data_IF_920303508645
#
_entry.id   IF_920303508645
#
_cell.length_a   1.000
_cell.length_b   1.000
_cell.length_c   1.000
_cell.angle_alpha   90.00
_cell.angle_beta   90.00
_cell.angle_gamma   90.00
#
_symmetry.space_group_name_H-M   'P 1'
#
loop_
_entity.id
_entity.type
_entity.pdbx_description
1 polymer ?
#
# COMPACT_ATOMS: atom_id res chain seq x y z
N UNK A 1 -6.43 15.45 -10.95
CA UNK A 1 -6.62 13.94 -9.41
C UNK A 1 -6.75 15.35 -8.54
N UNK A 2 -8.03 14.79 -7.85
CA UNK A 2 -8.66 15.95 -6.94
C UNK A 2 -7.65 15.26 -5.38
N UNK A 3 -6.70 15.87 -5.09
CA UNK A 3 -6.32 15.21 -3.66
C UNK A 3 -7.35 14.68 -2.75
N UNK A 4 -7.78 14.18 -2.36
CA UNK A 4 -9.10 13.81 -1.19
C UNK A 4 -8.07 14.86 0.29
N UNK A 5 -8.73 15.90 0.40
CA UNK A 5 -8.39 16.48 1.66
C UNK A 5 -9.54 15.93 2.77
N UNK A 6 -8.64 14.91 3.18
CA UNK A 6 -9.48 14.59 4.51
C UNK A 6 -9.50 15.70 5.40
N UNK A 7 -10.10 16.71 5.29
CA UNK A 7 -10.63 17.74 6.63
C UNK A 7 -11.35 17.42 7.56
N UNK A 8 -10.24 17.23 8.84
CA UNK A 8 -10.75 15.93 10.28
C UNK A 8 -11.16 17.36 11.01
N UNK A 9 -12.19 17.10 11.44
CA UNK A 9 -12.75 18.29 12.35
C UNK A 9 -12.28 17.32 13.54
N UNK A 10 -10.98 17.96 14.33
CA UNK A 10 -10.99 17.10 15.76
C UNK A 10 -12.33 17.73 17.07
N UNK A 11 -12.86 16.65 17.39
CA UNK A 11 -13.92 17.19 18.79
C UNK A 11 -12.29 17.84 19.68
N UNK A 12 -13.07 18.82 20.04
CA UNK A 12 -11.80 19.08 21.36
C UNK A 12 -11.52 18.32 22.24
N UNK A 13 -9.91 18.29 21.53
CA UNK A 13 -8.78 17.72 22.57
C UNK A 13 -8.41 19.11 23.63
N UNK A 14 -7.72 18.33 24.89
CA UNK A 14 -7.46 19.03 25.88
C UNK A 14 -6.41 19.72 25.85
N UNK A 15 -5.90 20.92 26.56
CA UNK A 15 -5.03 21.47 25.94
C UNK A 15 -3.53 20.52 26.10
N UNK A 16 -3.92 19.78 27.07
CA UNK A 16 -2.78 19.03 27.63
C UNK A 16 -2.11 18.08 26.57
N UNK A 17 -3.51 17.36 26.17
CA UNK A 17 -3.08 16.75 24.84
C UNK A 17 -2.45 16.50 23.54
N UNK A 18 -2.73 17.95 23.12
CA UNK A 18 -2.05 18.66 22.22
C UNK A 18 -0.71 18.81 22.10
N UNK A 19 -0.63 19.54 23.59
CA UNK A 19 1.00 19.74 23.91
C UNK A 19 1.78 18.57 24.11
N UNK A 20 1.38 17.43 24.99
CA UNK A 20 1.76 15.89 24.76
C UNK A 20 2.02 15.19 22.92
N UNK A 21 1.17 15.58 21.96
CA UNK A 21 1.50 15.53 20.93
C UNK A 21 2.12 16.25 20.11
N UNK A 22 2.15 17.35 20.16
CA UNK A 22 3.52 18.61 19.63
C UNK A 22 4.63 18.25 20.62
N UNK A 23 4.89 17.70 21.76
CA UNK A 23 6.22 17.50 21.95
C UNK A 23 6.57 16.72 21.40
N UNK A 24 6.05 15.18 21.39
CA UNK A 24 5.93 14.08 20.88
C UNK A 24 6.24 14.35 19.42
N UNK A 25 5.90 14.86 18.41
CA UNK A 25 6.20 15.25 17.30
C UNK A 25 7.29 15.60 17.30
N UNK A 26 7.63 16.84 17.79
CA UNK A 26 8.97 17.59 17.98
C UNK A 26 10.11 16.87 18.40
N UNK A 27 9.64 15.58 19.43
CA UNK A 27 10.83 14.56 20.03
C UNK A 27 11.26 13.49 18.69
N UNK A 28 10.20 13.08 17.66
CA UNK A 28 10.15 12.38 16.89
C UNK A 28 10.90 13.42 14.85
N UNK A 29 10.82 14.38 15.34
CA UNK A 29 11.70 15.44 14.20
C UNK A 29 13.03 15.65 14.57
N UNK A 30 13.08 15.30 16.16
CA UNK A 30 14.94 15.28 15.97
C UNK A 30 15.48 14.47 16.00
N UNK A 31 14.83 13.39 15.14
CA UNK A 31 15.27 11.83 14.82
C UNK A 31 15.16 11.82 13.08
N UNK A 32 15.06 12.88 12.26
CA UNK A 32 15.51 13.14 11.41
C UNK A 32 14.45 12.25 10.31
N UNK A 33 13.40 12.73 10.82
CA UNK A 33 11.91 12.47 9.75
C UNK A 33 12.06 13.03 8.75
N UNK A 34 12.26 14.05 8.47
CA UNK A 34 12.64 14.89 7.41
C UNK A 34 13.21 13.74 6.05
N UNK A 35 14.40 13.22 7.33
CA UNK A 35 15.36 12.58 6.23
C UNK A 35 14.50 11.31 5.51
N UNK A 36 13.38 10.57 6.15
CA UNK A 36 12.76 9.48 6.32
C UNK A 36 11.09 9.78 5.30
N UNK A 37 11.10 11.54 5.10
CA UNK A 37 10.19 11.47 3.77
C UNK A 37 8.54 11.95 4.41
N UNK A 38 8.79 11.76 5.99
CA UNK A 38 7.28 12.32 6.36
C UNK A 38 7.42 13.57 6.86
N UNK A 39 6.49 14.37 5.98
CA UNK A 39 6.28 15.42 6.86
C UNK A 39 4.68 15.40 7.50
N UNK A 40 5.12 15.66 9.25
CA UNK A 40 3.47 15.60 9.69
C UNK A 40 3.88 17.19 9.89
N UNK A 41 2.43 17.78 9.52
CA UNK A 41 2.61 19.08 9.38
C UNK A 41 1.40 19.27 10.67
N UNK A 42 1.19 19.89 12.11
CA UNK A 42 0.61 20.05 12.40
C UNK A 42 0.23 21.50 12.26
N UNK A 43 -1.35 22.14 11.53
CA UNK A 43 -1.60 23.86 11.63
C UNK A 43 -2.63 23.67 12.07
N UNK A 44 -1.84 24.78 13.53
CA UNK A 44 -2.82 25.77 13.89
C UNK A 44 -3.97 26.54 13.23
N UNK A 45 -5.60 26.16 12.96
CA UNK A 45 -6.34 27.63 12.24
C UNK A 45 -6.53 28.36 13.18
N UNK A 46 -6.89 30.01 13.43
CA UNK A 46 -7.07 30.96 13.99
C UNK A 46 -7.89 30.83 14.96
N UNK A 47 -8.90 29.90 14.64
CA UNK A 47 -10.23 29.37 15.14
C UNK A 47 -10.38 28.20 15.89
N UNK A 48 -10.15 28.16 17.06
CA UNK A 48 -10.66 27.36 18.05
C UNK A 48 -10.89 26.08 17.74
N UNK A 49 -10.65 25.06 16.61
CA UNK A 49 -10.19 23.87 16.15
C UNK A 49 -8.47 23.71 15.96
N UNK A 50 -8.10 22.73 16.47
CA UNK A 50 -6.87 22.33 15.83
C UNK A 50 -7.20 21.07 14.70
N UNK A 51 -6.35 21.18 13.88
CA UNK A 51 -6.68 20.52 12.67
C UNK A 51 -5.19 19.97 12.26
N UNK A 52 -5.47 18.09 12.76
CA UNK A 52 -4.19 17.35 12.66
C UNK A 52 -4.22 16.84 11.08
N UNK A 53 -3.46 17.59 10.15
CA UNK A 53 -2.80 17.13 8.52
C UNK A 53 -2.21 16.34 8.89
N UNK A 54 -2.12 14.92 8.64
CA UNK A 54 -1.22 13.96 8.31
C UNK A 54 -1.15 14.22 6.45
N UNK A 55 0.19 15.14 6.24
CA UNK A 55 0.29 15.07 4.71
C UNK A 55 1.02 13.63 4.56
N UNK A 56 0.48 12.66 4.20
CA UNK A 56 0.80 11.91 3.65
C UNK A 56 1.39 11.57 2.52
N UNK A 57 1.45 12.80 1.88
CA UNK A 57 2.49 12.99 -0.07
C UNK A 57 3.32 12.28 -0.17
N UNK A 58 4.09 11.34 0.68
CA UNK A 58 4.90 10.92 0.47
C UNK A 58 5.38 9.34 0.50
N UNK A 59 4.12 8.80 0.58
CA UNK A 59 4.05 7.54 0.38
C UNK A 59 3.81 6.81 -0.49
N UNK A 60 3.09 7.78 -2.06
CA UNK A 60 2.90 7.99 -3.19
C UNK A 60 4.19 8.18 -3.80
N UNK A 61 5.04 9.09 -3.27
CA UNK A 61 6.55 9.98 -3.61
C UNK A 61 7.42 9.23 -2.86
N UNK A 62 7.49 8.09 -1.80
CA UNK A 62 8.48 7.89 -1.91
C UNK A 62 9.43 6.74 -2.77
N UNK A 63 9.14 6.84 -3.74
CA UNK A 63 9.18 6.02 -5.03
C UNK A 63 10.22 7.23 -5.81
N UNK A 64 10.20 8.52 -5.53
CA UNK A 64 10.83 9.98 -5.59
C UNK A 64 12.11 9.79 -4.66
N UNK A 65 12.15 9.86 -3.15
CA UNK A 65 12.30 9.70 -2.17
C UNK A 65 13.67 8.43 -2.35
N UNK A 66 13.24 7.53 -2.64
CA UNK A 66 14.07 6.34 -2.32
C UNK A 66 15.51 6.29 -3.22
N UNK A 67 15.81 7.61 -4.39
CA UNK A 67 16.94 7.91 -4.76
C UNK A 67 17.86 8.05 -3.56
N UNK A 68 17.71 8.37 -2.80
CA UNK A 68 18.67 9.12 -1.49
C UNK A 68 18.81 7.62 -0.28
N UNK A 69 17.76 6.67 -0.36
CA UNK A 69 17.91 5.63 0.85
C UNK A 69 18.27 4.04 0.59
N UNK A 70 19.45 4.31 -0.39
CA UNK A 70 20.28 3.49 -0.95
C UNK A 70 20.76 2.43 0.18
N UNK A 71 20.78 2.20 1.01
CA UNK A 71 21.10 1.78 2.71
C UNK A 71 19.92 0.87 2.96
N UNK A 72 19.84 -0.29 2.83
CA UNK A 72 19.33 -1.61 3.86
C UNK A 72 19.04 -1.10 4.80
N UNK A 73 20.09 -1.07 5.74
CA UNK A 73 19.74 -0.68 7.12
C UNK A 73 18.73 0.61 7.33
N UNK A 74 19.02 1.55 6.66
CA UNK A 74 17.88 3.15 6.92
C UNK A 74 17.07 2.91 6.91
N UNK A 75 16.51 2.15 5.56
CA UNK A 75 15.07 1.52 5.37
C UNK A 75 14.21 1.01 6.17
N UNK A 76 15.21 -0.01 7.04
CA UNK A 76 14.60 -1.17 8.57
C UNK A 76 14.71 0.34 9.34
N UNK A 77 15.43 0.75 9.96
CA UNK A 77 15.09 2.00 10.79
C UNK A 77 14.22 2.84 10.44
N UNK A 78 13.86 3.72 9.36
CA UNK A 78 13.02 4.43 9.29
C UNK A 78 11.51 3.65 9.18
N UNK A 79 11.57 2.24 8.82
CA UNK A 79 9.98 1.29 8.55
C UNK A 79 9.79 1.34 10.46
N UNK A 80 11.04 0.80 11.45
CA UNK A 80 10.87 0.88 12.53
C UNK A 80 10.07 1.92 13.27
N UNK A 81 10.30 3.14 13.27
CA UNK A 81 10.15 4.41 13.27
C UNK A 81 8.50 5.00 13.20
N UNK A 82 8.59 4.58 11.67
CA UNK A 82 6.84 4.70 11.35
C UNK A 82 5.90 3.62 12.37
N UNK A 83 6.76 2.49 12.15
CA UNK A 83 5.51 1.65 13.00
C UNK A 83 5.24 2.23 14.79
N UNK A 84 6.32 2.91 15.00
CA UNK A 84 5.91 3.71 16.24
C UNK A 84 5.22 4.54 16.16
N UNK A 85 5.44 5.28 15.25
CA UNK A 85 4.51 6.52 15.07
C UNK A 85 2.85 6.04 15.61
N UNK A 86 2.53 5.19 14.07
CA UNK A 86 1.27 4.57 13.70
C UNK A 86 0.62 4.21 14.97
N UNK A 87 1.94 3.36 15.83
CA UNK A 87 0.89 2.58 17.00
C UNK A 87 0.22 3.64 17.86
N UNK A 88 1.60 5.15 18.29
CA UNK A 88 1.38 5.98 18.88
C UNK A 88 -0.29 6.86 18.91
N UNK A 89 -0.34 6.85 17.59
CA UNK A 89 -1.46 7.62 16.82
C UNK A 89 -2.70 7.04 16.74
N UNK A 90 -2.42 5.56 16.99
CA UNK A 90 -3.65 4.54 16.87
C UNK A 90 -4.30 4.58 18.46
N UNK A 91 -3.24 4.75 19.05
CA UNK A 91 -3.23 5.03 20.94
C UNK A 91 -4.62 6.45 21.09
N UNK A 92 -3.77 7.55 20.45
CA UNK A 92 -4.10 8.81 20.57
C UNK A 92 -5.19 8.89 19.73
N UNK A 93 -5.82 7.97 19.03
CA UNK A 93 -7.19 8.56 18.61
C UNK A 93 -8.33 7.61 19.11
N UNK A 94 -7.80 6.40 19.78
CA UNK A 94 -8.60 5.92 20.68
C UNK A 94 -8.69 6.61 22.00
N UNK A 95 -7.98 7.36 22.43
CA UNK A 95 -8.18 7.52 23.46
C UNK A 95 -9.11 9.27 23.33
N UNK A 96 -8.65 9.98 22.10
CA UNK A 96 -9.03 11.38 21.88
C UNK A 96 -10.62 11.38 21.58
N UNK A 97 -10.69 9.99 21.18
CA UNK A 97 -11.74 10.01 19.60
C UNK A 97 -13.27 9.04 19.62
N UNK A 98 -12.26 8.08 20.93
CA UNK A 98 -13.04 6.10 21.00
C UNK A 98 -12.68 5.72 20.25
N UNK A 99 -13.20 4.43 20.53
CA UNK A 99 -12.68 2.93 19.44
C UNK A 99 -13.18 3.00 18.27
N UNK A 100 -14.60 3.43 18.05
CA UNK A 100 -15.45 3.38 16.67
C UNK A 100 -15.58 4.45 16.21
N UNK A 101 -14.33 5.13 16.20
CA UNK A 101 -14.10 6.39 14.79
C UNK A 101 -13.50 5.61 13.32
N UNK A 102 -13.97 6.77 12.36
CA UNK A 102 -12.52 6.59 11.56
C UNK A 102 -11.42 6.98 11.42
N UNK A 103 -10.94 7.86 12.71
CA UNK A 103 -9.49 8.19 12.77
C UNK A 103 -8.72 6.96 13.61
N UNK A 104 -9.35 6.50 14.82
CA UNK A 104 -9.08 5.04 15.01
C UNK A 104 -8.85 4.04 14.04
N UNK A 105 -9.58 3.37 12.96
CA UNK A 105 -9.57 2.59 11.68
C UNK A 105 -8.54 3.23 10.89
N UNK A 106 -8.49 4.88 10.90
CA UNK A 106 -7.32 5.08 9.74
C UNK A 106 -6.35 4.73 10.12
N UNK A 107 -5.67 5.39 11.28
CA UNK A 107 -4.59 4.82 12.10
C UNK A 107 -4.48 3.56 12.09
N UNK A 108 -5.03 2.77 12.34
CA UNK A 108 -5.07 1.12 12.16
C UNK A 108 -4.69 0.92 10.80
N UNK A 109 -5.45 1.06 10.02
CA UNK A 109 -5.30 0.70 8.20
C UNK A 109 -3.76 0.93 8.40
N UNK A 110 -2.85 2.56 8.53
CA UNK A 110 -2.03 2.78 8.77
C UNK A 110 -0.56 2.21 9.17
N UNK A 111 -0.82 1.62 10.41
CA UNK A 111 -0.33 0.46 10.85
C UNK A 111 -0.29 -0.39 10.05
N UNK A 112 -1.52 -0.61 10.07
CA UNK A 112 -1.77 -2.53 9.15
C UNK A 112 -0.45 -2.47 7.72
N UNK A 113 -0.71 -1.44 7.35
CA UNK A 113 0.06 -1.04 5.61
C UNK A 113 2.32 -0.88 6.20
N UNK A 114 2.11 -0.30 7.54
CA UNK A 114 3.25 0.14 7.98
C UNK A 114 3.88 -1.59 8.06
N UNK A 115 2.99 -2.38 8.71
CA UNK A 115 3.57 -3.40 9.45
C UNK A 115 4.14 -4.51 7.93
N UNK A 116 2.96 -4.54 6.85
CA UNK A 116 2.97 -5.25 5.66
C UNK A 116 4.71 -5.08 5.00
N UNK A 117 4.78 -3.67 5.19
CA UNK A 117 6.02 -3.50 4.27
C UNK A 117 7.36 -3.68 5.51
N UNK A 118 6.97 -4.31 6.89
CA UNK A 118 8.28 -5.02 7.53
C UNK A 118 8.17 -6.36 7.30
N UNK A 119 7.60 -6.87 6.75
CA UNK A 119 7.37 -8.48 6.88
C UNK A 119 5.98 -9.19 8.08
N UNK A 120 5.42 -8.44 8.88
CA UNK A 120 5.03 -8.23 9.77
C UNK A 120 3.55 -8.89 9.68
N UNK A 121 3.22 -9.50 8.52
CA UNK A 121 1.64 -9.94 8.40
C UNK A 121 0.61 -9.99 9.48
N UNK A 122 1.05 -11.47 9.86
CA UNK A 122 -0.02 -11.23 11.31
C UNK A 122 -0.60 -10.27 12.38
N UNK A 123 0.41 -9.44 12.39
CA UNK A 123 -0.14 -8.10 13.11
C UNK A 123 -0.38 -7.37 12.42
N UNK A 124 -0.39 -7.15 11.11
CA UNK A 124 -1.33 -6.21 10.02
C UNK A 124 -2.73 -6.81 9.95
N UNK A 125 -2.84 -7.66 9.36
CA UNK A 125 -3.89 -8.60 9.75
C UNK A 125 -4.90 -8.28 10.96
N UNK A 126 -4.28 -8.14 11.98
CA UNK A 126 -5.05 -7.85 13.06
C UNK A 126 -5.53 -6.30 13.13
N UNK A 127 -4.91 -5.66 12.74
CA UNK A 127 -5.11 -4.04 12.23
C UNK A 127 -5.77 -3.94 11.50
N UNK A 128 -6.21 -4.87 10.29
CA UNK A 128 -6.86 -4.39 9.46
C UNK A 128 -8.38 -4.99 9.79
N UNK A 129 -8.42 -5.75 10.33
CA UNK A 129 -9.57 -6.95 11.02
C UNK A 129 -10.47 -6.22 11.41
N UNK A 130 -9.48 -5.13 12.49
CA UNK A 130 -10.05 -4.54 13.58
C UNK A 130 -10.70 -2.91 12.96
N UNK A 131 -9.90 -2.42 12.09
CA UNK A 131 -10.29 -1.12 11.13
C UNK A 131 -11.41 -1.80 9.89
N UNK A 132 -11.73 -2.89 9.65
CA UNK A 132 -12.76 -3.13 8.64
C UNK A 132 -14.53 -3.16 9.80
N UNK A 133 -13.86 -3.71 11.07
CA UNK A 133 -14.80 -3.96 12.20
C UNK A 133 -15.73 -2.09 12.30
N UNK A 134 -15.32 -1.19 12.50
CA UNK A 134 -14.97 -0.28 12.76
C UNK A 134 -15.98 0.51 11.48
N UNK A 135 -15.44 0.47 10.81
CA UNK A 135 -15.57 1.11 9.23
C UNK A 135 -16.89 0.64 8.77
N UNK A 136 -17.07 -1.32 9.08
CA UNK A 136 -18.25 -1.66 8.46
C UNK A 136 -19.41 -1.17 9.49
N UNK A 137 -19.05 -0.92 11.01
CA UNK A 137 -19.87 -0.07 11.82
C UNK A 137 -20.75 1.04 11.33
N UNK A 138 -19.87 2.09 11.16
CA UNK A 138 -19.67 3.23 10.44
C UNK A 138 -20.85 3.61 9.36
N UNK A 139 -20.50 3.00 8.30
CA UNK A 139 -20.90 2.94 7.09
C UNK A 139 -21.57 1.95 6.59
N UNK A 140 -21.47 0.52 6.68
CA UNK A 140 -21.73 -0.65 6.31
C UNK A 140 -20.57 -1.48 5.18
N UNK A 141 -21.05 -1.54 4.20
CA UNK A 141 -20.29 -2.05 2.79
C UNK A 141 -20.03 -0.92 2.10
N UNK A 142 -18.80 -0.49 2.04
CA UNK A 142 -18.53 0.87 0.86
C UNK A 142 -17.20 0.92 0.50
N UNK A 143 -16.53 1.79 -0.50
CA UNK A 143 -15.08 1.78 -0.89
C UNK A 143 -14.21 2.15 0.49
N UNK A 144 -14.23 2.15 1.11
CA UNK A 144 -13.01 1.93 2.44
C UNK A 144 -12.97 0.72 3.03
N UNK A 145 -14.20 0.31 3.28
CA UNK A 145 -14.22 -1.64 3.78
C UNK A 145 -13.99 -2.05 2.34
N UNK A 146 -14.04 -1.87 1.16
CA UNK A 146 -13.29 -2.63 0.35
C UNK A 146 -11.97 -2.27 0.36
N UNK A 147 -11.15 -1.66 0.43
CA UNK A 147 -9.88 -1.24 0.93
C UNK A 147 -9.35 -1.96 1.61
N UNK A 148 -10.36 -2.18 3.18
CA UNK A 148 -9.86 -3.40 4.51
C UNK A 148 -9.67 -4.40 3.97
N UNK A 149 -10.94 -4.70 2.77
CA UNK A 149 -10.98 -6.32 2.07
C UNK A 149 -9.77 -6.37 1.14
N UNK A 150 -9.44 -5.50 0.51
CA UNK A 150 -7.87 -5.81 0.01
C UNK A 150 -7.20 -6.19 0.76
N UNK A 151 -6.92 -5.06 1.69
CA UNK A 151 -5.48 -5.28 2.57
C UNK A 151 -5.80 -6.37 3.32
N UNK A 152 -6.67 -6.96 4.08
CA UNK A 152 -7.12 -8.07 4.89
C UNK A 152 -6.70 -9.30 3.70
N UNK A 153 -7.00 -9.52 2.47
CA UNK A 153 -6.71 -10.24 1.70
C UNK A 153 -5.10 -10.73 1.28
N UNK A 154 -4.52 -9.62 1.07
CA UNK A 154 -3.05 -9.50 0.70
C UNK A 154 -1.99 -10.01 2.19
N UNK A 155 -3.08 -9.21 3.38
CA UNK A 155 -1.95 -9.73 4.30
C UNK A 155 -2.39 -11.70 4.53
N UNK A 156 -3.49 -12.03 4.32
CA UNK A 156 -3.45 -13.68 3.99
C UNK A 156 -3.04 -14.54 3.78
N UNK A 157 -2.69 -13.43 1.86
CA UNK A 157 -1.90 -14.11 1.09
C UNK A 157 -0.38 -14.38 1.31
N UNK A 158 0.36 -13.08 2.31
CA UNK A 158 1.18 -13.04 2.67
C UNK A 158 1.56 -13.98 3.61
N UNK A 159 0.60 -14.04 4.58
CA UNK A 159 0.72 -15.59 5.74
C UNK A 159 0.64 -16.84 5.14
N UNK A 160 0.25 -17.13 3.59
CA UNK A 160 0.43 -18.72 3.30
C UNK A 160 -1.45 -18.95 3.10
N UNK A 161 -1.91 -18.42 3.75
CA UNK A 161 -3.86 -18.58 4.05
C UNK A 161 -4.36 -18.14 2.26
N UNK A 162 -3.72 -18.61 1.36
CA UNK A 162 -4.43 -18.49 0.16
C UNK A 162 -5.82 -18.42 -0.07
N UNK A 163 -6.34 -19.05 0.03
CA UNK A 163 -7.71 -19.60 0.16
C UNK A 163 -8.48 -18.45 0.53
N UNK A 164 -8.40 -18.19 2.08
CA UNK A 164 -9.31 -17.49 2.97
C UNK A 164 -9.05 -15.85 2.19
N UNK A 165 -7.15 -15.50 2.05
CA UNK A 165 -7.50 -14.50 1.07
C UNK A 165 -7.90 -13.82 0.07
N UNK A 166 -7.65 -15.06 -1.32
CA UNK A 166 -8.88 -14.58 -2.40
C UNK A 166 -10.35 -14.45 -1.80
N UNK A 167 -11.03 -15.28 -0.94
CA UNK A 167 -12.21 -14.71 -0.26
C UNK A 167 -12.53 -13.27 -0.09
N UNK A 168 -11.43 -12.58 0.51
CA UNK A 168 -11.38 -11.24 0.94
C UNK A 168 -10.78 -10.53 -0.32
N UNK A 169 -10.08 -11.11 -1.20
CA UNK A 169 -9.70 -9.94 -2.17
C UNK A 169 -11.06 -9.90 -3.42
N UNK A 170 -11.73 -10.87 -3.78
CA UNK A 170 -12.96 -10.92 -4.19
C UNK A 170 -14.10 -10.32 -3.87
N UNK A 171 -14.20 -9.95 -2.64
CA UNK A 171 -15.14 -9.31 -1.97
C UNK A 171 -14.69 -7.71 -2.01
N UNK A 172 -13.37 -7.27 -1.94
CA UNK A 172 -13.07 -6.36 -2.23
C UNK A 172 -13.54 -5.74 -3.72
N UNK A 173 -13.03 -6.57 -4.57
CA UNK A 173 -13.42 -6.66 -6.15
C UNK A 173 -14.68 -6.12 -6.16
N UNK A 174 -15.57 -6.98 -5.91
CA UNK A 174 -17.02 -7.02 -6.13
C UNK A 174 -17.72 -5.03 -5.32
N UNK A 175 -17.22 -5.08 -4.62
CA UNK A 175 -17.51 -3.60 -3.88
C UNK A 175 -17.05 -2.57 -4.72
N UNK A 176 -15.70 -2.78 -5.58
CA UNK A 176 -14.90 -1.44 -6.46
C UNK A 176 -15.69 -1.99 -7.63
N UNK A 177 -15.67 -2.93 -7.97
CA UNK A 177 -16.38 -3.17 -8.93
C UNK A 177 -17.64 -2.55 -9.68
N UNK A 178 -18.64 -2.70 -8.57
CA UNK A 178 -20.21 -2.04 -8.45
C UNK A 178 -19.68 -0.38 -7.96
N UNK A 179 -19.12 -0.15 -7.42
CA UNK A 179 -18.93 1.36 -6.81
C UNK A 179 -18.05 2.23 -8.27
N UNK A 180 -17.25 1.73 -8.69
CA UNK A 180 -15.96 2.63 -8.91
C UNK A 180 -15.89 2.17 -11.13
N UNK A 181 -16.46 1.02 -11.38
CA UNK A 181 -15.76 0.18 -12.65
C UNK A 181 -15.17 0.32 -12.63
N UNK A 182 -14.49 0.86 -13.95
CA UNK A 182 -12.98 0.86 -14.64
C UNK A 182 -12.46 2.09 -13.88
N UNK A 183 -11.73 1.31 -12.80
CA UNK A 183 -10.71 2.59 -11.85
C UNK A 183 -9.45 1.76 -11.30
N UNK A 184 -8.59 2.44 -11.15
CA UNK A 184 -7.47 2.05 -10.57
C UNK A 184 -7.44 1.11 -9.54
N UNK A 185 -8.31 1.35 -8.33
CA UNK A 185 -8.61 0.44 -6.94
C UNK A 185 -9.01 -1.02 -7.74
N UNK A 186 -9.83 -0.90 -9.15
CA UNK A 186 -10.69 -2.21 -9.51
C UNK A 186 -9.67 -2.69 -10.17
N UNK A 187 -8.15 -1.79 -10.81
CA UNK A 187 -7.21 -2.83 -11.75
C UNK A 187 -6.39 -3.42 -10.95
N UNK A 188 -6.09 -2.90 -9.19
CA UNK A 188 -5.40 -3.47 -8.15
C UNK A 188 -6.46 -4.44 -7.50
N UNK A 189 -7.05 -4.66 -7.75
CA UNK A 189 -8.43 -5.97 -7.36
C UNK A 189 -7.63 -7.01 -8.10
N UNK A 190 -7.81 -6.66 -9.23
CA UNK A 190 -7.77 -7.51 -10.11
C UNK A 190 -5.96 -7.87 -10.02
N UNK A 191 -5.48 -7.32 -9.93
CA UNK A 191 -3.73 -7.91 -9.71
C UNK A 191 -3.69 -8.82 -8.62
N UNK A 192 -4.31 -8.12 -7.26
CA UNK A 192 -3.78 -9.17 -6.10
C UNK A 192 -4.73 -10.12 -6.07
N UNK A 193 -5.70 -10.57 -7.51
CA UNK A 193 -6.27 -11.76 -7.34
C UNK A 193 -5.72 -12.48 -8.40
N UNK A 194 -4.76 -12.18 -9.23
CA UNK A 194 -3.88 -12.60 -10.38
C UNK A 194 -2.27 -13.14 -9.37
N UNK A 195 -2.24 -12.37 -8.27
CA UNK A 195 -0.88 -12.87 -7.48
C UNK A 195 -1.52 -13.86 -6.39
N UNK A 196 -2.74 -14.30 -6.12
CA UNK A 196 -3.05 -14.68 -5.36
C UNK A 196 -3.25 -16.12 -5.85
N UNK A 197 -4.12 -16.41 -7.07
CA UNK A 197 -4.17 -17.33 -7.63
C UNK A 197 -2.98 -18.07 -8.26
N UNK A 198 -1.86 -16.98 -8.72
CA UNK A 198 -0.41 -17.45 -8.72
C UNK A 198 -0.07 -18.33 -7.83
N UNK A 199 -0.12 -17.57 -6.52
CA UNK A 199 0.13 -18.72 -5.47
C UNK A 199 0.08 -19.86 -4.92
N UNK A 200 -1.64 -20.01 -5.61
CA UNK A 200 -2.16 -21.39 -5.28
C UNK A 200 -1.99 -22.10 -6.59
N UNK A 201 -1.00 -21.60 -7.63
CA UNK A 201 -0.51 -22.48 -8.71
C UNK A 201 -2.12 -22.52 -9.71
N UNK A 202 -2.78 -21.77 -9.81
CA UNK A 202 -4.00 -21.48 -10.72
C UNK A 202 -3.41 -20.65 -11.83
N UNK A 203 -2.55 -20.86 -12.37
CA UNK A 203 -1.78 -20.04 -13.01
C UNK A 203 -2.65 -19.58 -14.33
N UNK A 204 -3.69 -20.05 -15.34
CA UNK A 204 -4.57 -19.96 -15.94
C UNK A 204 -5.60 -19.27 -15.80
N UNK A 205 -6.05 -19.29 -14.68
CA UNK A 205 -7.19 -18.11 -14.12
C UNK A 205 -6.53 -17.08 -13.35
N UNK A 206 -5.11 -16.89 -12.85
CA UNK A 206 -4.38 -15.70 -12.64
C UNK A 206 -4.49 -15.50 -13.84
N UNK A 207 -3.95 -15.65 -15.19
CA UNK A 207 -3.66 -15.02 -16.65
C UNK A 207 -5.26 -14.51 -16.82
N UNK A 208 -6.13 -14.59 -16.48
CA UNK A 208 -7.69 -13.78 -16.90
C UNK A 208 -7.43 -12.40 -15.81
N UNK A 209 -7.34 -12.97 -14.48
CA UNK A 209 -7.13 -11.70 -14.05
C UNK A 209 -6.31 -10.47 -13.79
N UNK A 210 -5.28 -10.91 -14.13
CA UNK A 210 -4.06 -10.04 -14.71
C UNK A 210 -3.95 -8.99 -16.39
N UNK A 211 -4.95 -9.60 -17.03
CA UNK A 211 -5.10 -9.44 -18.47
C UNK A 211 -5.94 -7.95 -18.30
N UNK A 212 -7.12 -8.66 -16.89
CA UNK A 212 -8.27 -7.03 -17.07
C UNK A 212 -7.79 -6.57 -16.27
N UNK A 213 -7.02 -6.32 -15.55
CA UNK A 213 -5.85 -5.42 -14.23
C UNK A 213 -5.71 -4.78 -15.66
N UNK A 214 -4.30 -5.08 -16.52
CA UNK A 214 -3.70 -4.48 -17.63
C UNK A 214 -4.49 -3.52 -18.52
N UNK A 215 -5.66 -3.93 -18.69
CA UNK A 215 -6.32 -3.46 -19.96
C UNK A 215 -7.46 -2.46 -19.18
N UNK A 216 -7.82 -2.13 -18.19
CA UNK A 216 -8.49 -1.10 -16.77
C UNK A 216 -7.20 -0.40 -16.97
N UNK A 217 -6.02 -0.61 -16.49
CA UNK A 217 -4.56 0.68 -16.61
C UNK A 217 -4.23 1.02 -17.83
N UNK A 218 -4.22 0.09 -19.12
CA UNK A 218 -4.51 0.39 -20.52
C UNK A 218 -5.47 1.99 -20.67
N UNK A 219 -6.78 1.64 -20.00
CA UNK A 219 -7.93 2.83 -20.81
C UNK A 219 -7.48 4.07 -19.64
N UNK A 220 -7.48 3.80 -18.57
CA UNK A 220 -6.96 5.33 -17.52
C UNK A 220 -5.86 5.73 -17.66
N UNK A 221 -4.78 5.29 -18.62
CA UNK A 221 -3.43 5.97 -19.39
C UNK A 221 -2.17 5.70 -18.23
N UNK A 222 -2.68 4.59 -16.74
CA UNK A 222 -1.58 4.63 -15.87
C UNK A 222 -0.19 4.14 -16.63
N UNK A 223 0.57 4.07 -17.41
CA UNK A 223 1.60 3.83 -17.47
C UNK A 223 2.45 3.25 -16.60
N UNK A 224 2.84 4.05 -15.31
CA UNK A 224 3.58 3.47 -14.28
C UNK A 224 3.17 1.98 -13.85
N UNK A 225 1.75 2.34 -13.41
CA UNK A 225 1.72 0.57 -12.74
C UNK A 225 1.15 -0.18 -13.75
N UNK A 226 1.05 0.33 -15.31
CA UNK A 226 1.39 -0.76 -15.92
C UNK A 226 2.29 -1.72 -16.07
N UNK A 227 3.59 -1.13 -15.88
CA UNK A 227 4.78 -2.33 -15.61
C UNK A 227 4.88 -3.03 -14.38
N UNK A 228 4.11 -2.88 -13.21
CA UNK A 228 3.74 -4.06 -12.43
C UNK A 228 3.08 -4.97 -12.77
N UNK A 229 2.11 -4.56 -13.37
CA UNK A 229 1.13 -5.09 -14.04
C UNK A 229 1.80 -6.51 -14.73
N UNK A 230 2.78 -5.73 -15.88
CA UNK A 230 3.46 -6.47 -16.60
C UNK A 230 4.63 -7.49 -15.97
N UNK A 231 5.13 -7.05 -15.39
CA UNK A 231 5.87 -8.14 -13.84
C UNK A 231 5.23 -9.03 -13.84
N UNK A 232 4.17 -8.86 -13.05
CA UNK A 232 3.38 -10.04 -12.42
C UNK A 232 2.78 -10.84 -13.71
N UNK A 233 2.38 -10.72 -14.76
CA UNK A 233 2.15 -11.61 -15.74
C UNK A 233 2.85 -12.02 -15.98
N UNK A 234 4.30 -11.46 -16.65
CA UNK A 234 5.72 -12.14 -16.74
C UNK A 234 6.04 -13.36 -15.62
N UNK A 235 5.55 -13.68 -14.23
CA UNK A 235 5.79 -14.26 -13.65
C UNK A 235 4.81 -15.47 -13.80
N UNK A 236 3.17 -15.45 -14.08
CA UNK A 236 2.26 -15.80 -14.37
C UNK A 236 2.86 -16.90 -15.73
N UNK A 237 3.64 -16.16 -16.96
CA UNK A 237 3.84 -17.07 -17.63
C UNK A 237 5.07 -17.41 -18.03
N UNK A 238 5.93 -17.55 -16.77
CA UNK A 238 7.07 -18.42 -16.51
C UNK A 238 6.36 -19.54 -15.75
N UNK A 239 5.77 -19.63 -14.59
CA UNK A 239 4.96 -20.96 -14.29
C UNK A 239 3.90 -21.52 -15.19
N UNK A 240 3.52 -21.14 -16.35
CA UNK A 240 3.31 -21.49 -17.84
C UNK A 240 4.52 -21.93 -18.24
N UNK A 241 5.56 -21.75 -18.20
CA UNK A 241 6.27 -22.42 -19.12
C UNK A 241 6.82 -21.64 -20.49
N UNK A 242 6.15 -20.43 -20.35
CA UNK A 242 5.93 -19.78 -21.33
C UNK A 242 6.97 -18.59 -21.61
N UNK A 243 8.48 -18.88 -21.27
CA UNK A 243 9.58 -17.99 -20.93
C UNK A 243 9.86 -17.05 -22.23
N UNK A 244 9.72 -17.10 -22.99
CA UNK A 244 9.36 -15.76 -23.93
C UNK A 244 8.47 -14.98 -24.35
N UNK A 245 7.57 -15.41 -23.63
CA UNK A 245 6.46 -14.35 -23.50
C UNK A 245 6.59 -13.56 -22.29
N UNK A 246 7.13 -14.27 -21.30
CA UNK A 246 7.72 -13.96 -19.65
C UNK A 246 8.85 -12.32 -19.97
N UNK A 247 9.59 -12.83 -20.48
CA UNK A 247 10.73 -12.15 -21.25
C UNK A 247 10.08 -11.11 -21.50
N UNK A 248 9.72 -11.13 -23.07
CA UNK A 248 9.19 -9.86 -23.90
C UNK A 248 8.41 -8.70 -22.54
N UNK A 249 8.19 -9.24 -21.78
CA UNK A 249 6.83 -8.41 -20.76
C UNK A 249 7.70 -7.67 -20.07
N UNK A 250 9.10 -8.53 -19.46
CA UNK A 250 9.62 -7.74 -18.59
C UNK A 250 10.83 -6.60 -19.13
N UNK A 251 10.88 -7.09 -20.10
CA UNK A 251 11.55 -5.66 -21.26
C UNK A 251 10.85 -4.86 -21.33
N UNK A 252 9.18 -4.65 -21.64
CA UNK A 252 8.61 -3.75 -22.13
C UNK A 252 8.22 -2.93 -20.46
N UNK A 253 8.26 -3.82 -19.28
CA UNK A 253 7.74 -3.39 -18.05
C UNK A 253 9.30 -2.43 -17.50
N UNK A 254 10.24 -3.10 -17.76
CA UNK A 254 12.18 -1.73 -17.80
C UNK A 254 11.84 -1.03 -18.40
N UNK A 255 11.24 -1.14 -20.08
CA UNK A 255 11.23 0.19 -20.73
C UNK A 255 10.28 1.04 -20.01
N UNK A 256 9.41 0.89 -19.63
CA UNK A 256 8.54 1.97 -18.79
C UNK A 256 9.10 2.66 -17.75
N UNK A 257 9.08 2.11 -16.91
CA UNK A 257 9.91 2.66 -16.13
C UNK A 257 11.33 3.31 -16.05
N UNK A 258 11.96 3.06 -17.07
CA UNK A 258 13.29 3.79 -17.48
C UNK A 258 12.92 4.58 -18.16
N UNK A 259 11.81 5.18 -18.84
CA UNK A 259 11.54 6.57 -19.80
C UNK A 259 10.29 7.12 -18.62
N UNK A 260 10.40 7.01 -17.20
CA UNK A 260 10.15 7.88 -16.52
C UNK A 260 11.39 8.25 -15.44
N UNK A 261 12.58 7.80 -15.78
CA UNK A 261 13.85 7.85 -15.54
C UNK A 261 14.11 7.37 -13.97
N UNK A 262 13.77 6.42 -13.92
CA UNK A 262 14.18 4.71 -12.80
C UNK A 262 14.59 4.16 -13.24
N UNK A 263 16.05 4.38 -13.17
CA UNK A 263 16.80 3.41 -13.79
C UNK A 263 17.35 2.27 -13.00
N UNK A 264 17.41 2.85 -11.51
CA UNK A 264 18.53 1.96 -10.73
C UNK A 264 17.33 1.79 -9.26
N UNK A 265 15.84 1.93 -9.60
CA UNK A 265 15.40 1.45 -8.33
C UNK A 265 14.87 0.21 -7.91
N UNK A 266 14.58 -0.04 -6.75
CA UNK A 266 14.33 -1.35 -6.53
C UNK A 266 13.35 -2.28 -7.64
N UNK A 267 12.17 -2.00 -8.20
CA UNK A 267 11.43 -2.37 -8.70
C UNK A 267 11.89 -2.72 -10.26
N UNK A 268 13.03 -2.09 -10.26
CA UNK A 268 14.04 -2.27 -11.95
C UNK A 268 14.65 -3.75 -11.72
N UNK A 269 15.19 -3.45 -10.41
CA UNK A 269 16.08 -4.44 -10.12
C UNK A 269 15.24 -5.46 -9.92
N UNK A 270 14.13 -5.66 -9.37
CA UNK A 270 13.70 -6.89 -9.07
C UNK A 270 13.11 -7.22 -10.11
N UNK A 271 12.60 -6.69 -11.05
CA UNK A 271 12.62 -6.89 -12.92
C UNK A 271 13.41 -7.92 -13.32
N UNK A 272 14.92 -6.85 -13.17
CA UNK A 272 15.88 -7.64 -13.77
C UNK A 272 16.19 -9.24 -13.08
N UNK A 273 16.27 -9.10 -12.04
CA UNK A 273 16.32 -10.20 -11.13
C UNK A 273 15.57 -11.08 -11.98
N UNK A 274 14.24 -10.71 -11.88
CA UNK A 274 13.20 -11.74 -12.24
C UNK A 274 13.30 -12.65 -13.85
N UNK A 275 13.80 -11.28 -14.73
CA UNK A 275 14.21 -11.64 -15.91
C UNK A 275 15.59 -12.60 -16.20
N UNK A 276 16.79 -12.19 -15.18
CA UNK A 276 18.04 -13.61 -15.01
C UNK A 276 17.57 -14.56 -14.62
N UNK A 277 16.56 -14.84 -13.86
CA UNK A 277 15.92 -15.97 -12.77
C UNK A 277 15.29 -17.11 -14.27
N UNK A 278 14.45 -16.13 -14.83
CA UNK A 278 13.56 -16.87 -15.93
C UNK A 278 14.54 -17.49 -17.28
N UNK A 279 16.06 -16.58 -17.54
CA UNK A 279 16.74 -17.54 -18.55
C UNK A 279 17.99 -18.39 -17.79
N UNK A 280 18.09 -18.32 -16.56
CA UNK A 280 19.12 -18.92 -15.92
C UNK A 280 20.48 -18.20 -16.08
N UNK A 281 20.65 -17.04 -15.74
CA UNK A 281 21.83 -16.42 -16.17
C UNK A 281 22.39 -16.09 -15.06
N UNK A 282 22.86 -16.55 -14.12
CA UNK A 282 23.63 -16.13 -12.91
C UNK A 282 24.13 -14.22 -12.92
N UNK A 283 23.64 -13.70 -12.14
CA UNK A 283 23.71 -12.39 -11.89
C UNK A 283 25.37 -12.19 -12.10
N UNK A 284 26.10 -11.90 -13.06
CA UNK A 284 27.81 -11.23 -13.06
C UNK A 284 27.26 -10.35 -11.93
N UNK A 285 27.98 -10.32 -11.22
CA UNK A 285 28.55 -9.40 -9.75
C UNK A 285 28.84 -7.84 -10.47
#
# INVERSE_FOLDING_TARGET
MEHIKLTLAIPKMEKHEIEELESWIDSMCRYRLEDLGFDLVLRKYKHKESVLFFRYDKVYYSERIDRKMLFPSDRKAGLLVCIEIWMKMTELCKRAFGYRTEWHAFALNQLGMTLMYDNQSTRALQCFLESLDIRKYLWGENELTAVEYNNIGCAYDAIGEWMVGNTYLMKALEIRKSKLGDHEDTAESYCNIANNLMNMQRNNEALIYARKSIAIRNRIGDNFKIAYSLNNLALIYNNLDEKGRAKSLLDKAIRILNGFGWTESMEILTMKVNRNHIYGQSLDT
#
